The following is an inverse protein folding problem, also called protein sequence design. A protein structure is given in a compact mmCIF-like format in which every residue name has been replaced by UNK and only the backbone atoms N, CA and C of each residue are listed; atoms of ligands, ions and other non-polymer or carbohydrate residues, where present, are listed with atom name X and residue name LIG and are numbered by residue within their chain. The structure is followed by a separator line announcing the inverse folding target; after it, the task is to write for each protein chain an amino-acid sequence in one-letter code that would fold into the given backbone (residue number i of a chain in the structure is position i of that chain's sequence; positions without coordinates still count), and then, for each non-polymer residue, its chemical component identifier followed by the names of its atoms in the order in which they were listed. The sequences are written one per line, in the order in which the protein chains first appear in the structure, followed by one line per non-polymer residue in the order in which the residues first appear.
data_IF_937644227800
#
_entry.id   IF_937644227800
#
_cell.length_a   1.000
_cell.length_b   1.000
_cell.length_c   1.000
_cell.angle_alpha   90.00
_cell.angle_beta   90.00
_cell.angle_gamma   90.00
#
_symmetry.space_group_name_H-M   'P 1'
#
loop_
_entity.id
_entity.type
_entity.pdbx_description
1 polymer ?
#
# COMPACT_ATOMS: atom_id res chain seq x y z
N UNK A 1 -18.06 3.63 8.77
CA UNK A 1 -16.88 3.39 8.66
C UNK A 1 -16.87 2.80 7.03
N UNK A 2 -17.55 1.73 6.84
CA UNK A 2 -17.53 1.23 5.80
C UNK A 2 -17.69 1.88 4.33
N UNK A 3 -18.69 3.02 4.30
CA UNK A 3 -18.88 4.21 3.40
C UNK A 3 -17.87 4.71 3.01
N UNK A 4 -17.08 5.10 4.00
CA UNK A 4 -15.74 5.53 3.87
C UNK A 4 -14.53 5.17 2.98
N UNK A 5 -14.68 3.76 3.92
CA UNK A 5 -13.45 2.69 3.11
C UNK A 5 -14.18 2.28 1.74
N UNK A 6 -15.00 1.78 1.07
CA UNK A 6 -15.69 2.14 0.02
C UNK A 6 -15.91 2.75 -1.30
N UNK A 7 -15.96 4.16 -0.35
CA UNK A 7 -15.45 5.67 -1.44
C UNK A 7 -14.40 5.83 -1.69
N UNK A 8 -13.46 5.27 -0.33
CA UNK A 8 -11.87 5.77 -0.72
C UNK A 8 -11.06 4.36 -2.00
N UNK A 9 -11.66 3.05 -1.26
CA UNK A 9 -11.72 2.04 -2.54
C UNK A 9 -11.79 2.46 -3.73
N UNK A 10 -12.75 2.96 -4.20
CA UNK A 10 -13.86 3.78 -5.46
C UNK A 10 -12.82 4.80 -6.16
N UNK A 11 -12.53 5.65 -4.94
CA UNK A 11 -11.58 6.82 -5.84
C UNK A 11 -10.22 6.57 -6.23
N UNK A 12 -9.28 5.71 -5.22
CA UNK A 12 -7.90 5.53 -5.53
C UNK A 12 -8.03 4.31 -6.81
N UNK A 13 -8.90 3.63 -6.78
CA UNK A 13 -8.44 3.24 -7.73
C UNK A 13 -9.44 3.60 -9.69
N UNK A 14 -10.21 4.74 -9.69
CA UNK A 14 -10.14 5.48 -10.43
C UNK A 14 -9.24 6.56 -10.77
N UNK A 15 -8.66 6.97 -9.32
CA UNK A 15 -7.21 7.46 -9.60
C UNK A 15 -6.27 7.17 -10.09
N UNK A 16 -5.79 5.59 -9.95
CA UNK A 16 -5.22 4.59 -10.01
C UNK A 16 -4.89 4.62 -11.77
N UNK A 17 -6.01 4.43 -12.22
CA UNK A 17 -6.49 4.33 -13.41
C UNK A 17 -6.31 5.17 -14.49
N UNK A 18 -6.12 6.44 -14.01
CA UNK A 18 -5.71 7.73 -14.73
C UNK A 18 -4.73 8.14 -14.06
N UNK A 19 -3.66 7.70 -13.06
CA UNK A 19 -2.31 8.47 -13.14
C UNK A 19 -1.53 8.42 -14.08
N UNK A 20 -0.59 9.14 -14.27
CA UNK A 20 0.23 9.23 -15.29
C UNK A 20 1.52 8.11 -15.11
N UNK A 21 1.63 7.72 -13.85
CA UNK A 21 3.19 6.82 -13.77
C UNK A 21 2.79 6.31 -12.63
N UNK A 22 3.42 5.03 -12.42
CA UNK A 22 3.66 4.32 -11.23
C UNK A 22 3.84 4.84 -10.22
N UNK A 23 4.48 5.79 -10.01
CA UNK A 23 5.15 6.09 -8.75
C UNK A 23 4.36 7.12 -8.39
N UNK A 24 3.11 8.01 -9.06
CA UNK A 24 1.87 8.74 -8.89
C UNK A 24 1.12 7.99 -8.35
N UNK A 25 0.71 7.18 -9.09
CA UNK A 25 -0.30 6.48 -9.10
C UNK A 25 -0.11 5.32 -7.63
N UNK A 26 0.86 5.20 -7.16
CA UNK A 26 0.97 4.12 -5.65
C UNK A 26 0.38 4.49 -4.56
N UNK A 27 0.16 5.79 -4.18
CA UNK A 27 -0.52 6.54 -3.39
C UNK A 27 -1.86 6.05 -3.51
N UNK A 28 -2.28 6.14 -4.87
CA UNK A 28 -4.09 5.75 -4.81
C UNK A 28 -3.86 4.26 -5.21
N UNK A 29 -3.16 2.96 -5.81
CA UNK A 29 -2.91 1.94 -5.01
C UNK A 29 -3.45 1.65 -3.65
N UNK A 30 -2.30 2.23 -3.04
CA UNK A 30 -2.48 1.81 -1.43
C UNK A 30 -3.83 2.01 -0.99
N UNK A 31 -4.69 3.27 -1.26
CA UNK A 31 -5.66 3.48 -1.05
C UNK A 31 -6.99 2.82 -1.11
N UNK A 32 -6.67 2.63 -1.89
CA UNK A 32 -7.70 1.31 -2.76
C UNK A 32 -7.65 0.04 -2.54
N UNK A 33 -7.01 -0.50 -2.46
CA UNK A 33 -6.63 -1.75 -1.58
C UNK A 33 -6.80 -1.43 0.01
N UNK A 34 -6.18 -0.97 0.80
CA UNK A 34 -6.26 -0.87 2.03
C UNK A 34 -8.03 -0.61 2.10
N UNK A 35 -8.75 0.09 1.19
CA UNK A 35 -10.14 0.50 1.54
C UNK A 35 -10.66 -0.49 1.19
N UNK A 36 -10.53 -1.47 0.05
CA UNK A 36 -11.31 -3.10 0.21
C UNK A 36 -11.09 -3.66 1.62
N UNK A 37 -9.59 -3.95 1.79
CA UNK A 37 -8.99 -4.71 3.34
C UNK A 37 -9.87 -4.18 4.35
N UNK A 38 -9.83 -3.02 4.64
CA UNK A 38 -10.74 -2.31 5.83
C UNK A 38 -12.07 -2.51 5.74
N UNK A 39 -12.64 -2.85 4.51
CA UNK A 39 -14.19 -2.91 4.48
C UNK A 39 -14.23 -4.51 4.77
N UNK A 40 -12.90 -5.62 4.99
CA UNK A 40 -13.16 -6.58 5.03
C UNK A 40 -13.14 -6.91 6.74
N UNK A 41 -12.40 -6.36 7.31
CA UNK A 41 -11.32 -5.78 8.60
C UNK A 41 -12.71 -5.70 9.66
N UNK A 42 -13.43 -4.54 8.80
CA UNK A 42 -15.00 -3.79 9.84
C UNK A 42 -16.23 -5.18 9.73
N UNK A 43 -16.40 -5.69 9.03
CA UNK A 43 -17.47 -7.13 8.44
C UNK A 43 -16.67 -8.24 9.35
N UNK A 44 -15.90 -8.14 10.06
CA UNK A 44 -14.86 -9.43 11.08
C UNK A 44 -15.04 -10.61 10.46
N UNK A 45 -14.37 -10.33 8.75
CA UNK A 45 -13.83 -11.43 7.96
C UNK A 45 -12.55 -11.11 7.94
N UNK A 46 -11.37 -12.11 9.13
CA UNK A 46 -10.11 -11.68 8.87
C UNK A 46 -9.74 -12.44 7.68
N UNK A 47 -10.14 -13.58 7.23
CA UNK A 47 -9.48 -14.65 5.88
C UNK A 47 -9.58 -13.14 4.96
N UNK A 48 -10.12 -12.53 4.35
CA UNK A 48 -10.66 -11.70 3.44
C UNK A 48 -9.62 -10.50 3.48
N UNK A 49 -9.76 -9.95 4.79
CA UNK A 49 -8.85 -8.57 5.42
C UNK A 49 -6.93 -8.89 4.65
N UNK A 50 -6.90 -10.29 5.64
CA UNK A 50 -5.55 -10.56 5.21
C UNK A 50 -5.33 -11.31 3.63
N UNK A 51 -6.13 -11.92 3.27
CA UNK A 51 -6.06 -11.69 1.46
C UNK A 51 -6.48 -10.22 0.65
N UNK A 52 -6.56 -9.23 0.81
CA UNK A 52 -6.68 -8.30 0.47
C UNK A 52 -5.54 -7.37 0.72
N UNK A 53 -5.13 -7.43 2.07
CA UNK A 53 -3.58 -6.89 2.62
C UNK A 53 -2.61 -7.65 2.03
N UNK A 54 -2.70 -8.95 2.09
CA UNK A 54 -1.24 -9.32 1.10
C UNK A 54 -1.52 -9.25 -0.26
N UNK A 55 -2.16 -9.15 -0.89
CA UNK A 55 -2.13 -8.41 -2.37
C UNK A 55 -2.48 -6.90 -2.54
N UNK A 56 -2.15 -6.09 -1.65
CA UNK A 56 -1.83 -4.80 -1.58
C UNK A 56 -0.34 -4.84 -1.71
N UNK A 57 0.53 -5.63 -0.88
CA UNK A 57 1.89 -5.84 -0.95
C UNK A 57 2.85 -6.39 -2.10
N UNK A 58 1.76 -7.48 -2.06
CA UNK A 58 2.99 -8.81 -3.37
C UNK A 58 2.42 -8.20 -4.53
N UNK A 59 1.11 -8.34 -5.44
CA UNK A 59 1.26 -7.26 -6.63
C UNK A 59 1.87 -5.75 -6.89
N UNK A 60 1.39 -5.09 -5.53
CA UNK A 60 2.48 -4.02 -5.47
C UNK A 60 3.77 -3.62 -5.18
N UNK A 61 3.99 -4.35 -4.72
CA UNK A 61 5.58 -4.70 -4.73
C UNK A 61 6.39 -5.06 -6.25
N UNK A 62 5.60 -6.26 -6.47
CA UNK A 62 6.20 -6.61 -8.28
C UNK A 62 5.88 -4.81 -9.13
N UNK A 63 5.18 -4.34 -9.07
CA UNK A 63 4.90 -3.29 -10.33
C UNK A 63 5.80 -2.25 -9.45
N UNK A 64 5.86 -2.16 -8.38
CA UNK A 64 6.72 -0.84 -7.61
C UNK A 64 8.31 -0.75 -7.74
N UNK A 65 8.59 -2.57 -7.67
CA UNK A 65 10.15 -2.79 -7.42
C UNK A 65 10.55 -2.94 -8.99
N UNK A 66 9.77 -3.12 -10.03
CA UNK A 66 9.84 -3.79 -11.38
C UNK A 66 10.52 -2.25 -11.81
N UNK A 67 11.65 -1.56 -11.67
CA UNK A 67 11.96 -0.81 -12.46
C UNK A 67 12.43 -1.14 -14.14
N UNK A 68 13.04 -1.98 -14.35
CA UNK A 68 12.87 -2.48 -15.93
C UNK A 68 11.74 -3.54 -16.01
N UNK A 69 11.24 -3.10 -17.22
CA UNK A 69 9.86 -3.60 -17.55
C UNK A 69 10.55 -4.13 -19.55
N UNK A 70 10.56 -5.70 -19.41
CA UNK A 70 10.66 -6.03 -20.66
C UNK A 70 9.98 -7.16 -20.84
N UNK A 71 9.68 -7.78 -22.34
CA UNK A 71 8.60 -8.57 -22.50
C UNK A 71 9.09 -10.19 -21.54
N UNK A 72 10.01 -10.27 -21.24
CA UNK A 72 10.84 -11.48 -20.77
C UNK A 72 10.24 -11.37 -19.14
N UNK A 73 9.47 -10.17 -18.43
CA UNK A 73 9.22 -9.74 -17.25
C UNK A 73 7.73 -9.81 -16.85
N UNK A 74 6.89 -9.97 -18.41
CA UNK A 74 5.71 -10.14 -18.31
C UNK A 74 5.10 -11.60 -17.65
N UNK A 75 5.53 -12.60 -17.76
CA UNK A 75 4.77 -13.66 -17.02
C UNK A 75 5.32 -13.49 -15.27
N UNK A 76 5.97 -12.83 -15.31
CA UNK A 76 5.56 -12.32 -13.42
C UNK A 76 4.83 -11.62 -13.07
N UNK A 77 4.20 -10.11 -14.18
CA UNK A 77 3.06 -9.53 -14.03
C UNK A 77 2.00 -10.78 -13.99
N UNK A 78 2.14 -11.14 -15.04
CA UNK A 78 0.82 -12.06 -15.01
C UNK A 78 0.93 -12.73 -14.17
N UNK A 79 1.50 -13.43 -13.48
CA UNK A 79 1.22 -14.32 -12.26
C UNK A 79 0.81 -13.61 -11.10
N UNK A 80 1.54 -12.12 -11.11
CA UNK A 80 0.79 -10.82 -10.22
C UNK A 80 -0.75 -10.94 -10.38
N UNK A 81 -1.09 -10.68 -11.96
CA UNK A 81 -2.30 -10.38 -11.94
C UNK A 81 -3.48 -11.08 -11.84
N UNK A 82 -2.96 -12.50 -12.22
CA UNK A 82 -3.95 -13.51 -11.55
C UNK A 82 -3.83 -13.85 -9.73
N UNK A 83 -3.25 -13.05 -9.33
CA UNK A 83 -3.41 -13.35 -8.07
C UNK A 83 -3.82 -12.33 -7.19
N UNK A 84 -3.78 -11.25 -8.04
CA UNK A 84 -5.23 -9.93 -7.75
C UNK A 84 -6.83 -10.18 -8.10
N UNK A 85 -7.38 -11.44 -9.25
CA UNK A 85 -8.25 -11.49 -9.76
C UNK A 85 -9.57 -12.19 -8.85
N UNK A 86 -8.89 -12.60 -7.88
CA UNK A 86 -9.95 -13.45 -7.04
C UNK A 86 -10.63 -14.46 -7.89
N UNK A 87 -10.03 -15.00 -8.50
CA UNK A 87 -10.35 -16.44 -9.07
C UNK A 87 -10.16 -17.14 -8.42
N UNK A 88 -10.73 -18.80 -8.45
CA UNK A 88 -11.02 -20.08 -7.45
C UNK A 88 -9.57 -20.42 -7.91
N UNK A 89 -8.75 -20.71 -6.91
CA UNK A 89 -7.77 -21.04 -6.30
C UNK A 89 -6.20 -20.50 -6.58
N UNK A 90 -6.88 -19.20 -6.36
CA UNK A 90 -5.93 -17.49 -6.31
C UNK A 90 -5.82 -17.27 -4.79
N UNK A 91 -4.73 -16.56 -4.20
CA UNK A 91 -4.51 -16.11 -3.14
C UNK A 91 -5.37 -15.05 -2.07
N UNK A 92 -6.12 -14.27 -3.05
CA UNK A 92 -7.26 -13.39 -3.45
C UNK A 92 -8.41 -14.14 -3.34
N UNK A 93 -9.04 -15.51 -3.30
CA UNK A 93 -10.30 -16.08 -3.07
C UNK A 93 -10.47 -15.79 -2.52
N UNK A 94 -10.40 -16.38 -1.28
CA UNK A 94 -10.60 -15.86 0.42
C UNK A 94 -11.30 -14.83 0.35
N UNK A 95 -10.61 -13.67 -0.11
CA UNK A 95 -10.99 -12.14 -0.47
C UNK A 95 -12.51 -11.93 -0.73
N UNK A 96 -13.13 -12.94 -1.25
CA UNK A 96 -14.60 -12.76 -1.99
C UNK A 96 -15.18 -13.05 -0.78
N UNK A 97 -15.11 -13.22 0.25
CA UNK A 97 -15.76 -13.49 1.77
C UNK A 97 -16.57 -12.24 1.92
N UNK A 98 -16.05 -10.96 2.04
CA UNK A 98 -16.33 -9.61 2.04
C UNK A 98 -17.86 -10.03 1.86
N UNK A 99 -18.25 -10.42 0.68
CA UNK A 99 -19.78 -10.45 0.01
C UNK A 99 -21.08 -11.14 0.14
N UNK A 100 -20.34 -12.25 1.32
CA UNK A 100 -21.16 -13.21 2.30
C UNK A 100 -22.74 -12.57 2.21
N UNK A 101 -23.08 -11.22 2.73
CA UNK A 101 -23.65 -10.56 3.37
C UNK A 101 -24.02 -9.34 2.31
N UNK A 102 -25.09 -9.52 1.30
CA UNK A 102 -25.01 -8.66 0.43
C UNK A 102 -25.40 -7.05 1.08
N UNK A 103 -24.64 -6.14 0.37
CA UNK A 103 -24.88 -4.70 0.66
C UNK A 103 -24.65 -4.34 -0.18
N UNK A 104 -25.62 -2.91 -0.55
CA UNK A 104 -25.66 -2.09 -1.59
C UNK A 104 -24.08 -1.48 -2.21
N UNK A 105 -23.61 -1.18 -1.00
CA UNK A 105 -22.07 -0.36 -0.97
C UNK A 105 -21.15 -1.00 -1.50
N UNK A 106 -21.66 -3.18 -1.15
CA UNK A 106 -20.63 -3.88 -1.69
C UNK A 106 -20.56 -3.82 -3.51
N UNK A 107 -21.55 -3.64 -3.68
CA UNK A 107 -21.57 -3.46 -5.32
C UNK A 107 -20.53 -2.33 -5.68
N UNK A 108 -19.85 -1.88 -5.57
CA UNK A 108 -18.85 -1.03 -5.78
C UNK A 108 -17.37 -1.43 -5.77
N UNK A 109 -17.34 -2.57 -5.20
CA UNK A 109 -15.60 -3.19 -4.70
C UNK A 109 -15.68 -3.91 -6.06
N UNK A 110 -16.26 -4.85 -6.39
CA UNK A 110 -16.26 -5.21 -7.56
C UNK A 110 -15.78 -4.28 -8.92
N UNK A 111 -16.30 -3.24 -9.16
CA UNK A 111 -16.13 -2.20 -10.30
C UNK A 111 -14.53 -1.97 -10.21
N UNK A 112 -13.97 -1.56 -8.42
CA UNK A 112 -13.05 -1.20 -7.36
C UNK A 112 -12.16 -2.10 -8.53
N UNK A 113 -12.04 -3.55 -8.33
CA UNK A 113 -10.99 -4.35 -8.27
C UNK A 113 -10.96 -4.30 -9.84
N UNK A 114 -11.81 -4.34 -10.76
CA UNK A 114 -11.45 -4.45 -12.26
C UNK A 114 -11.28 -2.91 -12.36
N UNK A 115 -11.21 -1.71 -11.98
CA UNK A 115 -10.10 -0.99 -12.33
C UNK A 115 -8.94 -0.91 -11.79
N UNK A 116 -8.77 -1.68 -10.43
CA UNK A 116 -7.25 -2.31 -10.00
C UNK A 116 -6.50 -2.87 -11.33
N UNK A 117 -7.44 -3.60 -11.55
CA UNK A 117 -6.44 -4.92 -12.88
C UNK A 117 -6.39 -4.26 -14.01
N UNK A 118 -6.93 -3.49 -14.38
CA UNK A 118 -6.74 -2.59 -15.36
C UNK A 118 -5.96 -1.66 -15.23
N UNK A 119 -5.62 -0.89 -14.18
CA UNK A 119 -4.74 0.23 -14.02
C UNK A 119 -3.26 -1.13 -13.80
N UNK A 120 -3.30 -2.15 -13.34
CA UNK A 120 -2.11 -2.92 -13.41
C UNK A 120 -1.42 -3.24 -14.91
N UNK A 121 -2.36 -3.84 -15.65
CA UNK A 121 -2.22 -4.20 -16.90
C UNK A 121 -1.52 -2.91 -17.44
N UNK A 122 -2.03 -1.69 -17.34
CA UNK A 122 -1.97 -0.66 -18.08
C UNK A 122 -0.41 -0.45 -17.74
N UNK A 123 0.26 -0.22 -16.67
CA UNK A 123 1.58 0.73 -15.62
C UNK A 123 2.43 -0.74 -16.14
N UNK A 124 1.95 -1.92 -16.03
CA UNK A 124 3.21 -3.42 -16.58
C UNK A 124 3.38 -3.23 -17.85
N UNK A 125 2.40 -3.15 -19.10
CA UNK A 125 2.59 -2.77 -20.53
C UNK A 125 3.50 -1.10 -21.00
N UNK A 126 4.18 -0.64 -20.28
CA UNK A 126 4.57 0.35 -20.17
C UNK A 126 6.13 -0.62 -20.45
N UNK A 127 6.82 -0.21 -21.41
CA UNK A 127 8.69 -0.69 -21.83
C UNK A 127 9.01 0.54 -21.01
N UNK A 128 10.08 -0.22 -20.35
CA UNK A 128 11.06 1.32 -19.67
C UNK A 128 12.42 0.49 -20.24
N UNK A 129 13.40 1.59 -20.11
CA UNK A 129 14.81 1.16 -20.60
C UNK A 129 15.18 -0.13 -20.01
N UNK A 130 16.00 -0.77 -21.09
CA UNK A 130 16.66 -2.06 -20.63
C UNK A 130 17.92 -1.64 -19.88
N UNK A 131 18.58 -2.72 -18.88
CA UNK A 131 19.43 -2.48 -17.91
C UNK A 131 20.94 -2.43 -19.03
N UNK A 132 21.34 -1.92 -19.69
CA UNK A 132 22.59 -1.72 -20.39
C UNK A 132 23.56 -1.48 -19.60
N UNK A 133 24.45 -1.95 -19.70
CA UNK A 133 25.42 -1.99 -19.09
C UNK A 133 25.66 -2.54 -17.98
N UNK A 134 24.52 -3.47 -16.90
CA UNK A 134 24.87 -4.48 -16.16
C UNK A 134 25.40 -5.57 -16.23
N UNK A 135 26.01 -5.78 -15.56
CA UNK A 135 26.50 -7.67 -15.03
C UNK A 135 25.26 -8.47 -15.56
N UNK A 136 25.76 -9.61 -16.14
CA UNK A 136 24.32 -10.72 -16.85
C UNK A 136 23.88 -11.12 -15.73
N UNK A 137 24.93 -11.55 -14.11
CA UNK A 137 24.26 -12.04 -12.71
C UNK A 137 23.30 -10.97 -12.03
N UNK A 138 23.72 -9.84 -12.12
CA UNK A 138 22.62 -8.83 -11.95
C UNK A 138 21.04 -9.09 -12.16
N UNK A 139 21.37 -9.04 -13.39
CA UNK A 139 20.14 -9.19 -14.40
C UNK A 139 19.36 -10.68 -14.16
N UNK A 140 19.58 -11.24 -13.64
CA UNK A 140 19.23 -12.86 -12.80
C UNK A 140 18.66 -12.42 -11.35
N UNK A 141 19.48 -12.06 -10.67
CA UNK A 141 19.74 -12.01 -8.83
C UNK A 141 17.89 -11.03 -9.04
N UNK A 142 18.30 -9.82 -10.51
CA UNK A 142 16.97 -8.90 -9.95
C UNK A 142 15.50 -9.69 -10.71
N UNK A 143 15.29 -10.71 -11.34
CA UNK A 143 14.60 -11.53 -12.10
C UNK A 143 13.65 -12.38 -11.31
N UNK A 144 14.70 -12.79 -10.55
CA UNK A 144 14.79 -13.85 -9.35
C UNK A 144 14.12 -13.53 -7.99
N UNK A 145 14.21 -12.29 -7.84
CA UNK A 145 13.98 -11.00 -6.57
C UNK A 145 12.71 -10.31 -6.92
N UNK A 146 12.44 -10.37 -8.32
CA UNK A 146 10.84 -10.02 -8.04
C UNK A 146 9.92 -11.28 -8.48
N UNK A 147 10.35 -12.34 -8.84
CA UNK A 147 9.71 -13.37 -9.03
C UNK A 147 9.57 -14.09 -7.55
N UNK A 148 10.63 -13.58 -7.09
CA UNK A 148 9.98 -14.74 -5.46
C UNK A 148 8.76 -14.08 -4.73
N UNK A 149 7.82 -12.72 -5.15
CA UNK A 149 7.24 -12.24 -4.50
C UNK A 149 6.04 -12.89 -5.02
N UNK A 150 5.53 -12.66 -6.30
CA UNK A 150 4.18 -13.55 -6.54
C UNK A 150 4.46 -15.24 -6.04
N UNK A 151 5.59 -15.82 -6.59
CA UNK A 151 5.46 -17.10 -5.80
C UNK A 151 5.28 -17.25 -4.01
N UNK A 152 5.65 -16.37 -3.38
CA UNK A 152 5.88 -16.50 -2.26
C UNK A 152 3.89 -15.72 -1.87
N UNK A 153 3.03 -15.04 -2.53
CA UNK A 153 1.98 -14.94 -2.16
C UNK A 153 0.99 -15.84 -2.58
N UNK A 154 1.78 -17.08 -3.86
CA UNK A 154 0.66 -18.01 -3.67
C UNK A 154 0.96 -19.85 -2.75
N UNK A 155 2.60 -19.45 -2.18
CA UNK A 155 2.58 -20.00 -1.44
C UNK A 155 2.39 -19.84 -0.22
N UNK A 156 1.65 -18.17 0.43
CA UNK A 156 1.46 -18.37 1.62
C UNK A 156 0.00 -18.73 1.86
N UNK A 157 -0.79 -18.36 1.00
CA UNK A 157 -2.35 -19.24 0.48
C UNK A 157 -2.05 -20.62 0.35
N UNK A 158 -1.31 -22.03 0.06
CA UNK A 158 -1.66 -22.88 0.64
C UNK A 158 -1.08 -23.29 2.09
N UNK A 159 -0.23 -22.68 2.34
CA UNK A 159 0.41 -22.26 4.01
C UNK A 159 -0.11 -21.83 4.87
N UNK A 160 -1.63 -21.06 4.42
CA UNK A 160 -2.13 -20.39 5.65
C UNK A 160 -3.69 -20.96 6.02
N UNK A 161 -3.98 -21.45 7.02
CA UNK A 161 -5.59 -22.42 6.50
C UNK A 161 -6.54 -21.66 7.00
N UNK A 162 -6.40 -20.00 7.28
CA UNK A 162 -7.74 -18.97 7.43
C UNK A 162 -7.69 -18.24 5.65
N UNK A 163 -6.17 -19.15 4.45
CA UNK A 163 -7.12 -18.19 3.63
C UNK A 163 -7.86 -19.51 2.72
N UNK A 164 -7.19 -20.68 3.34
CA UNK A 164 -7.25 -22.06 2.50
C UNK A 164 -8.71 -22.20 3.06
N UNK A 165 -9.81 -22.36 4.38
CA UNK A 165 -10.89 -22.38 4.58
C UNK A 165 -12.19 -21.76 4.36
N UNK A 166 -11.84 -20.98 3.13
CA UNK A 166 -12.19 -20.05 2.39
C UNK A 166 -14.05 -20.41 2.80
N UNK A 167 -14.71 -21.44 3.11
CA UNK A 167 -15.86 -21.58 3.39
C UNK A 167 -16.87 -21.12 2.01
N UNK A 168 -18.23 -21.44 2.22
CA UNK A 168 -19.45 -20.85 0.92
C UNK A 168 -18.65 -19.44 0.71
N UNK A 169 -17.91 -19.10 -0.11
CA UNK A 169 -17.64 -18.03 -1.11
C UNK A 169 -18.67 -17.86 -2.33
N UNK A 170 -19.23 -16.61 -2.18
CA UNK A 170 -20.51 -16.07 -3.36
C UNK A 170 -19.46 -16.20 -4.52
N UNK A 171 -20.16 -16.32 -5.55
CA UNK A 171 -19.37 -16.10 -7.42
C UNK A 171 -20.15 -15.01 -8.06
N UNK A 172 -21.31 -14.57 -7.39
CA UNK A 172 -21.58 -13.30 -7.75
C UNK A 172 -20.98 -12.14 -8.21
N UNK A 173 -19.92 -11.82 -7.04
CA UNK A 173 -18.95 -10.62 -7.45
C UNK A 173 -18.44 -11.16 -9.25
N UNK A 174 -17.40 -12.12 -9.28
CA UNK A 174 -16.85 -12.57 -10.26
C UNK A 174 -18.09 -11.84 -11.00
N UNK A 175 -18.89 -12.51 -11.23
CA UNK A 175 -20.23 -12.00 -12.43
C UNK A 175 -19.72 -10.45 -12.52
N UNK A 176 -20.67 -9.99 -11.60
CA UNK A 176 -20.08 -8.33 -11.58
C UNK A 176 -18.86 -7.59 -12.16
N UNK A 177 -17.91 -8.13 -11.54
CA UNK A 177 -16.69 -7.90 -12.00
C UNK A 177 -16.77 -7.89 -13.66
N UNK A 178 -16.99 -9.53 -14.03
CA UNK A 178 -16.80 -9.53 -15.48
C UNK A 178 -17.72 -8.73 -16.55
N UNK A 179 -18.97 -8.27 -15.89
CA UNK A 179 -19.67 -7.27 -16.55
C UNK A 179 -19.16 -6.02 -16.25
N UNK A 180 -18.43 -5.54 -15.73
CA UNK A 180 -17.47 -4.31 -15.62
C UNK A 180 -16.81 -4.64 -16.15
N UNK A 181 -15.74 -5.44 -16.44
CA UNK A 181 -14.51 -6.01 -17.42
C UNK A 181 -15.20 -5.59 -18.89
N UNK A 182 -16.29 -6.37 -19.32
CA UNK A 182 -16.77 -6.34 -20.72
C UNK A 182 -17.63 -4.70 -20.52
N UNK A 183 -17.98 -4.26 -19.92
CA UNK A 183 -18.34 -2.95 -20.56
C UNK A 183 -17.68 -1.91 -20.30
N UNK A 184 -16.25 -2.06 -19.42
CA UNK A 184 -14.79 -1.31 -19.76
C UNK A 184 -14.20 -1.63 -21.43
N UNK A 185 -14.29 -2.62 -21.80
CA UNK A 185 -13.47 -3.33 -22.86
C UNK A 185 -14.39 -2.58 -24.14
N UNK A 186 -16.10 -2.99 -23.90
CA UNK A 186 -16.38 -2.37 -25.36
C UNK A 186 -16.56 -0.67 -25.12
N UNK A 187 -16.50 -0.10 -24.55
CA UNK A 187 -16.02 1.52 -23.88
C UNK A 187 -14.77 1.39 -24.66
N UNK A 188 -14.02 1.06 -24.22
CA UNK A 188 -12.60 1.46 -24.88
C UNK A 188 -12.96 0.97 -26.58
N UNK A 189 -13.29 0.10 -26.46
CA UNK A 189 -13.58 -0.16 -28.18
C UNK A 189 -14.26 1.22 -29.02
N UNK A 190 -15.26 1.45 -28.42
CA UNK A 190 -16.51 2.45 -28.95
C UNK A 190 -15.55 3.84 -28.72
N UNK A 191 -14.20 4.20 -28.45
CA UNK A 191 -13.62 5.00 -28.04
C UNK A 191 -14.19 6.39 -27.15
N UNK A 192 -15.74 5.58 -26.33
CA UNK A 192 -16.32 6.78 -24.91
C UNK A 192 -14.97 7.04 -24.82
N UNK A 193 -15.53 8.76 -24.54
CA UNK A 193 -14.94 9.93 -23.85
C UNK A 193 -15.39 10.02 -22.11
N UNK A 194 -14.97 9.47 -21.31
CA UNK A 194 -15.82 9.92 -20.01
C UNK A 194 -15.17 11.39 -20.16
N UNK A 195 -16.11 12.14 -19.37
CA UNK A 195 -15.88 13.45 -19.04
C UNK A 195 -15.28 13.84 -18.31
N UNK A 196 -14.73 15.04 -17.95
CA UNK A 196 -13.27 15.50 -17.08
C UNK A 196 -13.87 16.41 -16.14
N UNK A 197 -15.20 16.52 -16.01
CA UNK A 197 -15.68 17.48 -15.09
C UNK A 197 -16.00 17.32 -13.66
N UNK A 198 -16.66 16.01 -13.23
CA UNK A 198 -17.22 14.81 -12.80
C UNK A 198 -15.78 14.24 -11.98
N UNK A 199 -14.88 14.38 -12.35
CA UNK A 199 -13.45 13.83 -11.98
C UNK A 199 -12.69 15.11 -10.74
N UNK A 200 -12.95 16.32 -11.11
CA UNK A 200 -12.70 17.55 -10.96
C UNK A 200 -13.03 18.00 -9.09
N UNK A 201 -14.18 17.53 -9.33
CA UNK A 201 -14.37 17.50 -7.96
C UNK A 201 -14.53 16.34 -6.86
N UNK A 202 -14.16 15.01 -7.78
CA UNK A 202 -13.58 14.37 -6.80
C UNK A 202 -12.44 14.45 -5.95
N UNK A 203 -11.45 14.87 -7.51
CA UNK A 203 -9.92 15.08 -6.87
C UNK A 203 -9.48 16.60 -6.12
N UNK A 204 -10.44 17.18 -5.55
CA UNK A 204 -10.17 18.19 -4.59
C UNK A 204 -10.09 17.35 -3.28
N UNK A 205 -10.89 16.73 -2.91
CA UNK A 205 -11.66 16.22 -1.46
C UNK A 205 -10.47 15.05 -1.52
N UNK A 206 -10.43 14.04 -2.30
CA UNK A 206 -9.83 13.19 -2.17
C UNK A 206 -8.38 12.86 -2.82
N UNK A 207 -7.61 13.99 -3.62
CA UNK A 207 -5.82 14.29 -3.97
C UNK A 207 -5.08 13.64 -3.04
N UNK A 208 -5.82 14.01 -1.74
CA UNK A 208 -4.61 13.44 -0.29
C UNK A 208 -3.58 14.29 -0.32
N UNK A 209 -3.38 15.33 -1.04
CA UNK A 209 -2.54 16.51 -0.68
C UNK A 209 -2.27 17.31 0.78
N UNK A 210 -3.66 16.79 0.80
CA UNK A 210 -4.01 17.24 2.69
C UNK A 210 -3.37 16.82 4.06
N UNK A 211 -3.23 15.46 3.10
CA UNK A 211 -2.18 14.40 4.11
C UNK A 211 -0.76 14.45 4.02
N UNK A 212 -0.13 14.65 3.20
CA UNK A 212 1.25 14.94 2.70
C UNK A 212 1.52 16.68 3.55
N UNK A 213 0.59 17.81 3.61
CA UNK A 213 0.51 18.78 4.05
C UNK A 213 0.46 18.41 5.98
N UNK A 214 -0.46 17.66 6.17
CA UNK A 214 -0.08 16.90 7.72
C UNK A 214 0.86 16.34 8.22
N UNK A 215 1.78 15.42 7.37
CA UNK A 215 2.65 14.59 7.49
C UNK A 215 3.75 16.06 7.75
N UNK A 216 3.84 16.51 6.70
CA UNK A 216 4.94 17.32 6.79
C UNK A 216 4.91 18.39 8.03
N UNK A 217 3.34 18.47 8.46
CA UNK A 217 3.16 19.60 9.27
C UNK A 217 3.62 18.89 11.10
N UNK A 218 3.37 17.47 10.66
CA UNK A 218 4.11 16.96 11.97
C UNK A 218 5.60 16.74 12.29
N UNK A 219 6.08 16.50 10.98
CA UNK A 219 7.46 16.14 11.37
C UNK A 219 8.26 17.72 11.35
N UNK A 220 7.50 18.91 11.00
CA UNK A 220 7.89 20.66 11.74
C UNK A 220 7.71 20.62 12.85
N UNK A 221 6.43 19.79 13.46
CA UNK A 221 6.19 19.82 14.76
C UNK A 221 7.45 18.94 15.70
N UNK A 222 8.08 18.02 15.35
CA UNK A 222 8.32 17.46 15.99
C UNK A 222 9.94 17.55 15.84
N UNK A 223 10.44 18.61 14.74
CA UNK A 223 11.71 19.34 14.35
C UNK A 223 11.64 20.36 15.42
N UNK A 224 10.43 20.72 15.73
CA UNK A 224 10.43 22.09 16.50
C UNK A 224 11.09 22.08 18.02
N UNK A 225 10.44 20.32 18.34
CA UNK A 225 10.23 19.81 19.60
C UNK A 225 11.87 19.57 19.91
N UNK A 226 12.27 18.58 19.18
CA UNK A 226 13.66 18.19 18.89
C UNK A 226 14.77 19.55 18.90
N UNK A 227 14.63 20.36 18.18
CA UNK A 227 15.34 21.74 18.56
C UNK A 227 15.02 22.98 19.49
N UNK A 228 13.91 22.64 20.19
CA UNK A 228 13.61 22.89 21.24
C UNK A 228 14.05 22.22 22.87
N UNK A 229 14.78 21.01 22.52
CA UNK A 229 15.01 20.07 23.25
C UNK A 229 16.64 20.34 23.18
N UNK A 230 17.10 19.95 22.54
CA UNK A 230 18.70 20.54 21.78
C UNK A 230 19.25 21.85 22.25
N UNK A 231 18.09 23.10 22.05
CA UNK A 231 19.02 24.32 22.87
C UNK A 231 18.60 24.40 24.16
N UNK A 232 17.86 23.45 24.81
CA UNK A 232 17.99 23.45 25.80
C UNK A 232 19.47 22.56 26.81
N UNK A 233 19.60 21.63 25.92
CA UNK A 233 21.03 20.95 26.26
C UNK A 233 22.07 21.52 25.73
N UNK A 234 22.34 22.36 24.35
CA UNK A 234 23.39 22.85 24.09
C UNK A 234 23.40 24.76 24.43
N UNK A 235 22.10 25.39 24.97
CA UNK A 235 22.00 26.08 24.98
C UNK A 235 22.77 26.66 26.26
N UNK A 236 23.10 27.75 27.05
CA UNK A 236 22.47 27.82 28.67
C UNK A 236 22.16 26.75 29.53
N UNK A 237 21.48 26.27 29.08
CA UNK A 237 20.74 25.04 30.27
C UNK A 237 22.09 23.81 30.25
N UNK A 238 22.79 23.91 29.37
CA UNK A 238 23.51 22.84 29.60
C UNK A 238 24.70 23.06 30.37
N UNK A 239 25.37 24.62 30.31
CA UNK A 239 26.65 24.93 31.61
C UNK A 239 25.80 25.23 32.55
N UNK A 240 24.26 25.32 32.99
CA UNK A 240 23.91 24.99 34.58
C UNK A 240 24.16 23.37 34.82
N UNK A 241 23.17 22.48 33.95
CA UNK A 241 23.74 21.04 34.50
C UNK A 241 24.94 20.71 34.24
N UNK A 242 26.14 20.74 33.76
CA UNK A 242 27.53 20.71 33.63
C UNK A 242 28.10 21.41 35.56
N UNK A 243 27.30 22.72 35.69
CA UNK A 243 27.65 23.10 37.03
C UNK A 243 26.91 22.30 38.02
N UNK A 244 26.05 22.22 37.57
CA UNK A 244 25.61 20.75 38.62
C UNK A 244 26.04 19.64 39.19
N UNK A 245 26.10 18.83 37.90
CA UNK A 245 27.44 17.78 37.72
C UNK A 245 28.55 17.86 38.62
N UNK A 246 29.51 19.15 38.16
CA UNK A 246 30.79 19.63 38.70
C UNK A 246 30.41 20.19 40.27
N UNK A 247 29.36 20.52 41.11
CA UNK A 247 29.18 21.00 42.51
C UNK A 247 28.71 19.23 42.85
N UNK A 248 27.89 18.36 42.31
CA UNK A 248 27.76 17.25 42.93
C UNK A 248 28.98 16.23 42.77
N UNK A 249 30.23 16.81 41.89
CA UNK A 249 30.90 15.76 41.94
C UNK A 249 32.01 16.07 42.80
N UNK A 250 32.36 17.56 43.52
CA UNK A 250 32.82 18.30 44.01
C UNK A 250 32.32 18.35 45.62
N UNK A 251 30.80 17.89 45.77
CA UNK A 251 30.48 17.31 47.07
C UNK A 251 30.49 15.64 47.36
N UNK A 252 30.68 15.03 46.53
CA UNK A 252 31.08 13.97 46.79
C UNK A 252 32.48 13.83 47.01
N UNK A 253 33.40 13.97 45.95
CA UNK A 253 34.94 13.89 46.64
C UNK A 253 35.28 14.78 47.87
N UNK A 254 34.41 16.03 48.55
CA UNK A 254 35.01 16.21 50.10
C UNK A 254 34.35 15.60 50.47
N UNK A 255 32.75 14.88 50.37
CA UNK A 255 32.42 14.11 51.40
C UNK A 255 33.39 12.20 51.61
N UNK A 256 34.01 11.98 50.29
CA UNK A 256 34.87 10.67 50.39
C UNK A 256 36.36 11.50 51.02
N UNK A 257 36.79 12.85 50.56
CA UNK A 257 38.02 13.14 51.76
C UNK A 257 37.87 13.46 53.21
N UNK A 258 36.37 13.31 53.29
CA UNK A 258 36.26 13.96 54.84
C UNK A 258 35.83 12.40 55.66
N UNK A 259 35.84 11.17 54.99
CA UNK A 259 35.68 10.32 55.73
C UNK A 259 37.08 9.81 56.03
N UNK A 260 37.98 9.64 55.55
CA UNK A 260 39.24 9.59 55.72
C UNK A 260 40.12 9.63 56.82
N UNK A 261 39.16 11.04 57.60
CA UNK A 261 40.04 11.64 58.43
C UNK A 261 39.00 11.15 59.74
N UNK A 262 38.79 10.33 60.44
CA UNK A 262 38.26 9.97 61.59
C UNK A 262 39.10 8.59 61.88
#
# INVERSE_FOLDING_TARGET
LIVFAVLAAVYGSIAWVRAENEIRGRLYWIIAMAGISLTAAVQLKAGAAIAWGLALIYPGAVMFLASVRTKRMLPIGILSLLSLSSLPLTPTFAGLQIYQTPRFLLFFLPMTQVLLLVGFVRHMRRETEPLTGVEPWVKVVYIIGLAILPISHYLSAFLTPQIADAGQVPIWPLLVAAGFGLLGAIAYYRNLRIPVEVFLQLDKVFSLHWIDRVVVWMGKALEQLISGITLLLEGDGGVLWALVFLAMLVSILGQISGGFGG
#
